data_IF_350840677956
#
_entry.id   IF_350840677956
#
_cell.length_a   1.000
_cell.length_b   1.000
_cell.length_c   1.000
_cell.angle_alpha   90.00
_cell.angle_beta   90.00
_cell.angle_gamma   90.00
#
_symmetry.space_group_name_H-M   'P 1'
#
loop_
_entity.id
_entity.type
_entity.pdbx_description
1 polymer ?
#
# COMPACT_ATOMS: atom_id res chain seq x y z
N UNK A 1 -79.57 -18.95 44.00
CA UNK A 1 -78.27 -19.59 44.18
C UNK A 1 -77.47 -19.11 43.49
N UNK A 2 -76.47 -18.41 43.55
CA UNK A 2 -75.67 -17.10 42.30
C UNK A 2 -74.51 -18.61 42.02
N UNK A 3 -73.98 -19.05 40.91
CA UNK A 3 -72.57 -19.53 40.42
C UNK A 3 -71.40 -18.46 39.94
N UNK A 4 -71.02 -18.18 41.37
CA UNK A 4 -69.57 -17.37 40.70
C UNK A 4 -68.81 -17.99 40.18
N UNK A 5 -68.76 -18.18 38.79
CA UNK A 5 -67.40 -18.91 37.66
C UNK A 5 -65.89 -17.83 38.51
N UNK A 6 -64.95 -18.38 38.68
CA UNK A 6 -63.74 -17.78 38.68
C UNK A 6 -62.83 -17.71 37.18
N UNK A 7 -62.54 -16.96 36.66
CA UNK A 7 -62.00 -17.07 35.34
C UNK A 7 -60.37 -17.15 36.09
N UNK A 8 -59.19 -18.14 35.67
CA UNK A 8 -57.99 -17.89 36.03
C UNK A 8 -57.65 -17.20 34.74
N UNK A 9 -56.53 -16.04 34.82
CA UNK A 9 -55.54 -15.94 33.57
C UNK A 9 -54.43 -16.62 33.80
N UNK A 10 -54.11 -17.48 32.69
CA UNK A 10 -52.88 -17.97 32.68
C UNK A 10 -51.53 -17.12 32.03
N UNK A 11 -50.94 -16.23 32.52
CA UNK A 11 -50.24 -15.21 31.74
C UNK A 11 -48.97 -16.42 31.28
N UNK A 12 -49.11 -16.24 29.69
CA UNK A 12 -47.75 -17.23 29.18
C UNK A 12 -47.03 -16.12 28.96
N UNK A 13 -45.70 -16.33 29.69
CA UNK A 13 -44.18 -15.75 29.19
C UNK A 13 -43.88 -16.35 28.28
N UNK A 14 -43.60 -15.52 27.40
CA UNK A 14 -43.23 -16.54 26.51
C UNK A 14 -41.43 -15.84 26.22
N UNK A 15 -40.95 -17.33 26.35
CA UNK A 15 -39.03 -17.01 26.32
C UNK A 15 -38.71 -15.51 25.41
N UNK A 16 -37.40 -14.62 25.60
CA UNK A 16 -37.25 -13.95 24.56
C UNK A 16 -35.86 -14.28 23.70
N UNK A 17 -35.80 -14.87 22.92
CA UNK A 17 -34.63 -15.59 22.22
C UNK A 17 -33.84 -14.35 21.71
N UNK A 18 -32.66 -14.33 22.69
CA UNK A 18 -31.92 -13.46 22.42
C UNK A 18 -31.12 -14.11 20.97
N UNK A 19 -31.45 -13.02 20.29
CA UNK A 19 -30.50 -13.39 18.71
C UNK A 19 -29.66 -13.05 18.73
N UNK A 20 -28.22 -13.83 18.51
CA UNK A 20 -26.83 -13.72 18.92
C UNK A 20 -26.49 -12.76 17.63
N UNK A 21 -25.73 -11.86 18.18
CA UNK A 21 -25.13 -10.87 16.96
C UNK A 21 -24.52 -11.59 16.13
N UNK A 22 -25.05 -11.28 14.45
CA UNK A 22 -23.77 -12.20 14.02
C UNK A 22 -22.36 -11.99 13.85
N UNK A 23 -21.40 -13.03 14.14
CA UNK A 23 -20.02 -12.71 13.96
C UNK A 23 -19.68 -12.42 12.85
N UNK A 24 -18.86 -10.93 12.77
CA UNK A 24 -18.81 -9.86 11.89
C UNK A 24 -17.48 -11.18 11.16
N UNK A 25 -17.75 -11.32 9.69
CA UNK A 25 -17.12 -12.30 9.02
C UNK A 25 -15.74 -11.21 9.30
N UNK A 26 -14.71 -12.20 9.03
CA UNK A 26 -13.44 -11.50 8.94
C UNK A 26 -12.67 -10.70 7.63
N UNK A 27 -12.56 -9.42 7.96
CA UNK A 27 -12.13 -8.27 6.81
C UNK A 27 -11.34 -8.77 5.64
N UNK A 28 -11.81 -9.27 4.77
CA UNK A 28 -10.51 -9.98 4.21
C UNK A 28 -9.14 -8.99 3.58
N UNK A 29 -8.14 -9.47 4.01
CA UNK A 29 -6.24 -8.76 3.81
C UNK A 29 -6.32 -7.79 5.37
N UNK A 30 -6.77 -8.45 6.36
CA UNK A 30 -6.12 -8.01 7.43
C UNK A 30 -5.03 -8.52 7.90
N UNK A 31 -4.31 -9.49 7.43
CA UNK A 31 -3.04 -10.30 8.20
C UNK A 31 -2.02 -9.30 8.27
N UNK A 32 -1.10 -9.64 9.09
CA UNK A 32 -0.12 -8.27 9.42
C UNK A 32 0.76 -8.03 8.29
N UNK A 33 1.42 -8.91 7.49
CA UNK A 33 1.99 -8.80 6.10
C UNK A 33 1.15 -8.29 5.24
N UNK A 34 -0.06 -7.96 5.52
CA UNK A 34 -0.75 -7.96 4.29
C UNK A 34 -1.30 -6.26 4.77
N UNK A 35 -0.50 -5.52 5.85
CA UNK A 35 -0.71 -4.39 6.41
C UNK A 35 0.65 -3.65 6.40
N UNK A 36 1.93 -4.64 5.55
CA UNK A 36 3.01 -4.01 5.46
C UNK A 36 3.17 -2.57 4.99
N UNK A 37 2.28 -2.27 3.96
CA UNK A 37 2.31 -1.41 3.34
C UNK A 37 1.60 0.35 4.18
N UNK A 38 1.40 -0.06 5.25
CA UNK A 38 0.20 1.00 5.50
C UNK A 38 0.90 2.48 6.23
N UNK A 39 2.29 2.05 6.34
CA UNK A 39 3.32 3.37 6.40
C UNK A 39 2.98 4.52 5.42
N UNK A 40 2.85 3.74 4.55
CA UNK A 40 2.47 4.92 3.10
C UNK A 40 1.39 5.38 2.60
N UNK A 41 0.46 4.45 3.02
CA UNK A 41 -0.93 5.27 3.30
C UNK A 41 -1.45 6.77 3.49
N UNK A 42 -1.67 7.41 2.35
CA UNK A 42 -1.98 9.04 2.58
C UNK A 42 -2.08 9.91 1.61
N UNK A 43 -2.02 11.33 1.59
CA UNK A 43 -1.29 12.14 0.56
C UNK A 43 0.28 13.08 0.87
N UNK A 44 1.04 12.97 -0.05
CA UNK A 44 2.29 13.22 0.16
C UNK A 44 2.80 14.33 -0.94
N UNK A 45 3.34 15.32 -0.10
CA UNK A 45 4.51 15.99 -0.93
C UNK A 45 5.53 15.71 -1.02
N UNK A 46 6.01 15.60 -2.53
CA UNK A 46 7.40 14.73 -3.03
C UNK A 46 9.08 16.43 -3.08
N UNK A 47 9.82 15.88 -2.58
CA UNK A 47 11.18 16.25 -3.14
C UNK A 47 12.38 15.64 -3.67
N UNK A 48 12.90 16.03 -4.59
CA UNK A 48 14.29 15.06 -5.10
C UNK A 48 14.80 16.30 -5.56
N UNK A 49 16.70 16.34 -5.58
CA UNK A 49 17.61 17.07 -6.36
C UNK A 49 17.04 17.17 -7.83
N UNK A 50 16.96 18.50 -8.24
CA UNK A 50 16.79 18.39 -9.61
C UNK A 50 18.15 18.13 -10.61
N UNK A 51 18.08 18.65 -11.65
CA UNK A 51 18.75 19.02 -12.88
C UNK A 51 20.35 19.16 -12.36
N UNK A 52 20.32 20.65 -11.95
CA UNK A 52 21.23 21.76 -11.36
C UNK A 52 21.60 21.74 -9.99
N UNK A 53 23.30 21.81 -9.39
CA UNK A 53 22.97 22.02 -8.06
C UNK A 53 22.34 22.86 -7.18
N UNK A 54 21.89 22.51 -6.40
CA UNK A 54 20.63 22.95 -5.71
C UNK A 54 19.39 23.79 -6.03
N UNK A 55 19.02 22.99 -7.58
CA UNK A 55 17.48 22.59 -7.49
C UNK A 55 16.92 21.55 -7.11
N UNK A 56 15.47 21.99 -6.97
CA UNK A 56 14.89 20.66 -6.48
C UNK A 56 13.84 20.51 -7.06
N UNK A 57 13.31 19.61 -7.31
CA UNK A 57 11.90 18.93 -7.97
C UNK A 57 11.15 18.71 -7.28
N UNK A 58 9.66 18.61 -7.28
CA UNK A 58 8.39 18.84 -6.81
C UNK A 58 7.58 17.90 -6.92
N UNK A 59 6.98 16.87 -6.50
CA UNK A 59 5.58 16.43 -6.87
C UNK A 59 4.56 15.65 -5.79
N UNK A 60 4.00 15.02 -5.77
CA UNK A 60 2.62 14.91 -5.15
C UNK A 60 2.51 13.27 -4.96
N UNK A 61 1.75 12.31 -4.35
CA UNK A 61 1.69 11.08 -4.57
C UNK A 61 0.69 11.17 -3.35
N UNK A 62 -0.50 10.40 -4.18
CA UNK A 62 -1.52 10.13 -3.34
C UNK A 62 -1.75 8.72 -3.55
N UNK A 63 -1.66 7.88 -1.91
CA UNK A 63 -1.52 6.04 -1.50
C UNK A 63 -2.59 6.02 -0.86
N UNK A 64 -3.85 4.83 -1.37
CA UNK A 64 -4.77 4.52 -0.71
C UNK A 64 -5.30 3.32 -0.44
N UNK A 65 -6.13 2.23 0.18
CA UNK A 65 -6.36 1.04 0.40
C UNK A 65 -7.55 0.99 -0.67
N UNK A 66 -7.47 -0.20 -1.59
CA UNK A 66 -8.85 -0.12 -2.46
C UNK A 66 -9.23 -1.52 -2.12
N UNK A 67 -10.73 -1.90 -3.05
CA UNK A 67 -10.65 -3.36 -3.38
C UNK A 67 -10.90 -4.25 -1.51
N UNK A 68 -11.67 -3.37 -0.85
CA UNK A 68 -11.81 -3.86 0.44
C UNK A 68 -10.35 -4.28 1.50
N UNK A 69 -9.15 -2.97 0.88
CA UNK A 69 -7.74 -3.00 1.87
C UNK A 69 -7.52 -3.93 0.96
N UNK A 70 -7.19 -4.68 0.44
CA UNK A 70 -6.59 -5.60 -0.29
C UNK A 70 -5.23 -5.13 -1.07
N UNK A 71 -5.77 -4.16 -1.64
CA UNK A 71 -5.00 -3.51 -2.95
C UNK A 71 -4.57 -1.99 -1.96
N UNK A 72 -3.33 -1.78 -2.27
CA UNK A 72 -2.56 -0.56 -2.28
C UNK A 72 -2.48 0.07 -4.02
N UNK A 73 -3.60 1.71 -3.85
CA UNK A 73 -3.10 2.10 -5.26
C UNK A 73 -2.16 3.24 -5.08
N UNK A 74 -1.55 3.35 -5.76
CA UNK A 74 -0.78 4.83 -5.91
C UNK A 74 -0.81 5.96 -7.14
N UNK A 75 -0.94 7.01 -6.73
CA UNK A 75 -1.26 7.75 -7.79
C UNK A 75 -0.19 8.75 -7.84
N UNK A 76 0.93 8.86 -8.72
CA UNK A 76 1.87 9.82 -8.68
C UNK A 76 1.92 11.04 -10.29
N UNK A 77 2.28 12.13 -9.38
CA UNK A 77 2.22 13.40 -10.03
C UNK A 77 3.41 14.31 -9.93
N UNK A 78 4.82 13.90 -10.71
CA UNK A 78 5.94 14.95 -10.83
C UNK A 78 5.64 16.29 -10.82
N UNK A 79 4.17 16.57 -10.71
CA UNK A 79 4.11 18.28 -11.12
C UNK A 79 4.71 18.98 -12.57
N UNK A 80 5.17 20.16 -12.37
CA UNK A 80 5.70 20.91 -13.09
C UNK A 80 6.90 20.34 -13.76
N UNK A 81 7.68 19.97 -12.34
CA UNK A 81 9.28 19.79 -12.14
C UNK A 81 9.38 18.38 -13.34
N UNK A 82 8.72 17.65 -13.46
CA UNK A 82 8.52 16.29 -14.14
C UNK A 82 7.50 15.97 -15.09
N UNK A 83 7.15 15.57 -16.43
CA UNK A 83 5.97 15.62 -16.33
C UNK A 83 5.21 13.73 -16.58
N UNK A 84 6.23 13.43 -16.02
CA UNK A 84 5.85 11.90 -15.68
C UNK A 84 4.27 11.97 -14.50
N UNK A 85 3.46 11.21 -14.74
CA UNK A 85 2.06 10.79 -14.22
C UNK A 85 1.95 9.43 -13.93
N UNK A 86 1.92 8.59 -12.72
CA UNK A 86 2.07 7.41 -12.87
C UNK A 86 1.00 6.77 -11.86
N UNK A 87 0.40 5.49 -11.57
CA UNK A 87 -0.11 4.47 -10.49
C UNK A 87 0.34 3.44 -10.63
N UNK A 88 0.38 3.03 -9.63
CA UNK A 88 1.03 1.29 -9.40
C UNK A 88 -0.09 0.97 -8.53
N UNK A 89 -0.31 -0.08 -8.63
CA UNK A 89 -1.08 -1.28 -7.93
C UNK A 89 -0.25 -2.32 -7.12
N UNK A 90 -0.46 -2.43 -5.68
CA UNK A 90 0.33 -3.53 -4.79
C UNK A 90 0.07 -4.06 -4.24
N UNK A 91 -0.34 -5.41 -4.58
CA UNK A 91 -0.98 -6.77 -3.42
C UNK A 91 -0.32 -7.38 -3.02
N UNK A 92 -0.59 -8.42 -1.67
CA UNK A 92 0.48 -9.12 -1.09
C UNK A 92 -0.40 -10.42 -1.84
N UNK A 93 0.60 -11.37 -2.35
CA UNK A 93 0.05 -12.53 -2.83
C UNK A 93 0.24 -13.57 -2.12
N UNK A 94 -0.86 -13.91 -1.33
CA UNK A 94 -0.85 -15.17 -0.21
C UNK A 94 -0.19 -16.33 -0.74
N UNK A 95 -0.42 -16.87 -2.03
CA UNK A 95 0.19 -17.66 -2.84
C UNK A 95 1.86 -17.91 -2.37
N UNK A 96 2.44 -16.57 -3.02
CA UNK A 96 3.81 -16.60 -2.92
C UNK A 96 4.40 -16.24 -1.72
N UNK A 97 3.49 -15.40 -0.81
CA UNK A 97 4.07 -14.60 0.79
C UNK A 97 4.72 -13.43 0.22
N UNK A 98 4.70 -13.00 -0.67
CA UNK A 98 5.95 -11.82 -1.64
C UNK A 98 4.50 -10.33 -1.91
N UNK A 99 4.99 -9.53 -1.51
CA UNK A 99 4.35 -8.13 -2.21
C UNK A 99 4.84 -8.00 -3.52
N UNK A 100 3.75 -7.40 -4.57
CA UNK A 100 4.07 -7.72 -6.34
C UNK A 100 3.12 -6.33 -6.04
N UNK A 101 3.96 -5.71 -7.25
CA UNK A 101 3.62 -4.06 -7.67
C UNK A 101 3.22 -4.18 -9.64
N UNK A 102 2.68 -3.68 -9.66
CA UNK A 102 2.10 -3.43 -11.41
C UNK A 102 2.64 -1.52 -11.06
N UNK A 103 3.63 -0.80 -12.02
CA UNK A 103 3.60 0.51 -12.14
C UNK A 103 3.23 0.77 -14.03
N UNK A 104 2.42 1.85 -14.47
CA UNK A 104 2.19 2.53 -15.28
C UNK A 104 2.57 3.80 -15.19
N UNK A 105 2.88 4.54 -16.39
CA UNK A 105 2.86 6.06 -16.43
C UNK A 105 2.28 6.28 -17.96
N UNK A 106 2.64 7.73 -17.95
CA UNK A 106 1.53 8.61 -19.44
C UNK A 106 3.04 8.72 -20.37
N UNK A 107 3.98 8.00 -19.97
CA UNK A 107 4.85 7.98 -20.97
C UNK A 107 5.06 6.28 -21.85
N UNK A 108 4.02 5.43 -21.37
CA UNK A 108 3.93 4.06 -21.89
C UNK A 108 4.84 3.46 -20.57
N UNK A 109 5.23 3.45 -20.18
CA UNK A 109 5.93 2.92 -18.84
C UNK A 109 5.35 1.38 -18.37
N UNK A 110 5.55 0.47 -18.36
CA UNK A 110 5.05 -1.05 -17.61
C UNK A 110 6.24 -1.37 -16.79
N UNK A 111 6.00 -1.42 -15.36
CA UNK A 111 7.14 -2.21 -14.70
C UNK A 111 6.25 -3.01 -13.61
N UNK A 112 6.84 -4.13 -13.48
CA UNK A 112 6.21 -5.05 -12.38
C UNK A 112 7.78 -5.27 -11.75
N UNK A 113 6.93 -5.59 -10.46
CA UNK A 113 8.22 -5.73 -9.32
C UNK A 113 7.60 -7.07 -8.30
N UNK A 114 8.72 -7.02 -7.03
CA UNK A 114 8.35 -8.29 -6.37
C UNK A 114 9.35 -7.95 -5.26
N UNK A 115 8.88 -8.36 -3.99
CA UNK A 115 9.83 -8.18 -2.93
C UNK A 115 8.89 -8.35 -1.40
N UNK A 116 9.68 -7.78 -0.29
CA UNK A 116 9.01 -7.79 0.60
C UNK A 116 9.42 -6.62 2.05
N UNK A 117 8.96 -6.66 2.86
CA UNK A 117 9.16 -5.67 4.21
C UNK A 117 10.11 -6.26 5.31
N UNK A 118 12.02 -5.95 5.08
CA UNK A 118 12.34 -6.72 6.19
C UNK A 118 13.19 -5.48 6.54
N UNK A 119 13.63 -5.57 7.61
CA UNK A 119 14.91 -4.77 9.09
C UNK A 119 14.56 -3.35 8.72
N UNK A 120 12.66 -2.81 8.23
CA UNK A 120 12.06 -1.62 8.70
C UNK A 120 12.33 -0.72 7.11
N UNK A 121 12.54 -1.86 6.42
CA UNK A 121 12.84 -1.52 4.52
C UNK A 121 11.74 -2.08 4.05
N UNK A 122 10.89 -1.48 2.76
CA UNK A 122 9.91 -2.20 2.01
C UNK A 122 10.78 -2.22 0.92
N UNK A 123 11.42 -3.43 0.09
CA UNK A 123 12.12 -3.35 -0.93
C UNK A 123 11.48 -4.49 -2.12
N UNK A 124 10.77 -3.33 -3.03
CA UNK A 124 10.41 -4.12 -4.43
C UNK A 124 11.82 -3.77 -5.35
N UNK A 125 11.48 -5.60 -5.87
CA UNK A 125 12.93 -5.41 -7.04
C UNK A 125 12.39 -6.13 -8.32
N UNK A 126 12.84 -5.94 -9.55
CA UNK A 126 12.83 -6.22 -10.59
C UNK A 126 14.40 -6.52 -11.33
N UNK A 127 14.06 -7.51 -12.36
CA UNK A 127 15.02 -7.57 -13.66
C UNK A 127 14.65 -7.13 -14.88
N UNK A 128 16.02 -6.59 -15.48
CA UNK A 128 15.29 -6.28 -16.53
C UNK A 128 16.69 -6.17 -17.79
N UNK A 129 16.60 -6.23 -19.09
CA UNK A 129 17.91 -6.37 -20.13
C UNK A 129 18.01 -5.31 -20.81
N UNK A 130 19.23 -4.66 -20.27
CA UNK A 130 19.72 -3.22 -21.01
C UNK A 130 20.51 -3.55 -21.81
N UNK A 131 21.14 -3.25 -23.02
CA UNK A 131 21.72 -3.30 -23.56
C UNK A 131 22.73 -4.84 -24.19
N UNK A 132 21.71 -5.68 -23.79
CA UNK A 132 22.22 -7.66 -23.86
C UNK A 132 22.97 -7.87 -22.17
N UNK A 133 23.01 -7.01 -21.43
CA UNK A 133 22.91 -6.71 -19.49
C UNK A 133 21.85 -7.07 -19.25
N UNK A 134 22.03 -8.38 -18.07
CA UNK A 134 21.18 -8.27 -17.10
C UNK A 134 21.14 -7.14 -15.93
N UNK A 135 20.10 -6.28 -15.73
CA UNK A 135 20.53 -5.34 -14.65
C UNK A 135 19.14 -5.56 -13.92
N UNK A 136 19.65 -5.25 -12.10
CA UNK A 136 18.65 -5.38 -11.54
C UNK A 136 17.88 -4.16 -11.38
N UNK A 137 16.97 -3.96 -10.89
CA UNK A 137 16.17 -2.59 -10.30
C UNK A 137 15.44 -2.68 -9.47
N UNK A 138 15.39 -1.89 -8.17
CA UNK A 138 14.78 -1.87 -6.87
C UNK A 138 14.05 -0.25 -6.32
N UNK A 139 12.75 -0.48 -5.94
CA UNK A 139 12.39 0.21 -5.11
C UNK A 139 12.82 0.38 -3.17
N UNK A 140 13.26 1.35 -3.07
CA UNK A 140 13.50 1.23 -1.49
C UNK A 140 12.88 2.17 -0.58
N UNK A 141 11.80 1.82 0.02
CA UNK A 141 10.79 2.48 0.85
C UNK A 141 12.39 2.68 2.57
N UNK A 142 12.60 3.56 3.31
CA UNK A 142 13.56 3.47 4.26
C UNK A 142 13.20 5.23 5.28
N UNK A 143 13.63 4.84 6.35
CA UNK A 143 14.08 5.92 7.27
C UNK A 143 11.94 6.20 7.34
N UNK A 144 11.40 5.34 7.44
CA UNK A 144 9.82 5.40 7.70
C UNK A 144 9.05 5.98 8.82
N UNK A 145 8.73 7.06 8.80
CA UNK A 145 7.77 7.22 10.16
C UNK A 145 6.80 7.97 9.53
N UNK A 146 5.79 8.41 10.30
CA UNK A 146 4.37 9.19 10.32
C UNK A 146 3.99 9.74 9.24
N UNK A 147 5.36 10.67 9.17
CA UNK A 147 5.01 11.95 8.12
C UNK A 147 6.05 11.69 7.26
N UNK A 148 7.33 11.41 7.70
CA UNK A 148 8.47 11.11 6.58
C UNK A 148 8.61 10.19 6.16
N UNK A 149 9.08 9.78 4.79
CA UNK A 149 9.60 8.71 4.32
C UNK A 149 11.18 8.75 3.29
N UNK A 150 11.62 8.02 2.87
CA UNK A 150 12.97 8.43 2.23
C UNK A 150 12.83 7.27 1.42
N UNK A 151 12.68 7.66 0.09
CA UNK A 151 12.60 6.73 -1.14
C UNK A 151 13.57 6.72 -1.78
N UNK A 152 13.61 5.79 -2.70
CA UNK A 152 15.23 5.51 -3.62
C UNK A 152 14.71 4.24 -5.02
N UNK A 153 14.98 4.82 -6.08
CA UNK A 153 15.54 4.20 -7.44
C UNK A 153 16.33 3.82 -7.48
N UNK A 154 16.72 2.21 -7.71
CA UNK A 154 18.04 1.94 -7.61
C UNK A 154 18.77 0.84 -8.82
N UNK A 155 19.71 1.01 -9.19
CA UNK A 155 19.83 -0.02 -9.91
C UNK A 155 21.03 -0.82 -9.48
N UNK A 156 21.50 -2.24 -9.88
CA UNK A 156 23.09 -2.65 -10.01
C UNK A 156 22.86 -3.68 -11.03
N UNK A 157 24.35 -3.71 -11.59
CA UNK A 157 24.90 -4.20 -12.87
C UNK A 157 25.74 -5.50 -12.37
N UNK A 158 26.03 -5.53 -11.04
CA UNK A 158 26.94 -6.80 -10.54
C UNK A 158 26.32 -7.99 -10.20
N UNK A 159 24.59 -8.33 -10.15
CA UNK A 159 23.72 -9.48 -9.63
C UNK A 159 23.40 -8.75 -8.22
N UNK A 160 23.23 -7.55 -7.65
CA UNK A 160 23.10 -7.01 -6.81
C UNK A 160 23.89 -7.15 -5.51
N UNK A 161 25.19 -6.81 -6.00
CA UNK A 161 26.47 -6.55 -4.82
C UNK A 161 26.28 -5.44 -4.53
N UNK A 162 26.70 -4.40 -5.45
CA UNK A 162 26.25 -2.95 -5.28
C UNK A 162 24.73 -2.23 -5.93
N UNK A 163 24.65 -1.35 -5.55
CA UNK A 163 23.18 -0.83 -5.99
C UNK A 163 23.49 0.89 -6.28
N UNK A 164 23.21 1.39 -7.48
CA UNK A 164 23.42 3.00 -7.76
C UNK A 164 22.07 3.42 -7.46
N UNK A 165 21.96 4.45 -6.46
CA UNK A 165 20.99 5.62 -6.53
C UNK A 165 20.69 5.98 -7.77
N UNK A 166 19.59 6.12 -8.57
CA UNK A 166 19.68 6.67 -9.81
C UNK A 166 18.60 8.02 -9.11
N UNK A 167 17.52 7.57 -8.43
CA UNK A 167 16.38 8.76 -7.86
C UNK A 167 16.50 8.40 -7.03
N UNK A 168 16.63 9.83 -5.90
CA UNK A 168 15.73 9.38 -4.20
C UNK A 168 14.98 10.92 -4.31
N UNK A 169 13.81 10.12 -3.50
CA UNK A 169 12.97 11.09 -3.01
C UNK A 169 12.55 11.14 -1.40
N UNK A 170 12.10 12.51 -1.24
CA UNK A 170 11.98 12.75 0.20
C UNK A 170 10.36 12.89 -0.38
N UNK A 171 9.84 12.11 0.66
CA UNK A 171 8.06 12.35 1.48
C UNK A 171 7.75 13.22 2.24
N UNK A 172 6.82 13.75 2.45
CA UNK A 172 6.40 15.03 3.48
C UNK A 172 5.15 14.32 3.59
N UNK A 173 3.85 13.76 4.83
CA UNK A 173 2.45 13.80 4.36
C UNK A 173 2.23 14.84 4.69
N UNK A 174 0.97 14.95 4.14
CA UNK A 174 0.44 16.30 3.37
C UNK A 174 -0.49 16.75 4.71
N UNK A 175 -0.93 17.63 5.83
CA UNK A 175 -1.37 18.49 6.97
C UNK A 175 -2.46 18.29 6.67
#
# INVERSE_FOLDING_TARGET
MRILAAFSLALFTLPLLAQATPKAEPTPCEAQQQKQFDFWIGEWDLNWPGEKPGEVGHGTNSIRRIMDGCIVQENFSGGESMHIRGTSVSVFDTNSGHWKQTWVDNEGGYLDFIGDFKNGHMILQRETIRNGAKILQRMVWKNISSNEIDWSWEASSDGGKTWQVNWPIHYKRKN
#
